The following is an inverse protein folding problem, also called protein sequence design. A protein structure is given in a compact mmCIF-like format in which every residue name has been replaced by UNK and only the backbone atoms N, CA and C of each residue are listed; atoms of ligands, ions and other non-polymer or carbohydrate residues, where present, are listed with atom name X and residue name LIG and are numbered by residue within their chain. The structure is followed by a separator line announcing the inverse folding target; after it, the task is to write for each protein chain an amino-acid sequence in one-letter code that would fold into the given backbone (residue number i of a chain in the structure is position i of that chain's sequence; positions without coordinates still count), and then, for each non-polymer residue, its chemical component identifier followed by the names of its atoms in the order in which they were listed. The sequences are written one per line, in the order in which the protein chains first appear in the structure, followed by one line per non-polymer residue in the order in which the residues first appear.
data_IF_154922241007
#
_entry.id   IF_154922241007
#
_cell.length_a   1.000
_cell.length_b   1.000
_cell.length_c   1.000
_cell.angle_alpha   90.00
_cell.angle_beta   90.00
_cell.angle_gamma   90.00
#
_symmetry.space_group_name_H-M   'P 1'
#
loop_
_entity.id
_entity.type
_entity.pdbx_description
1 polymer ?
#
# COMPACT_ATOMS: atom_id res chain seq x y z
N UNK A 1 4.77 -23.87 -9.99
CA UNK A 1 3.93 -23.08 -10.76
C UNK A 1 2.95 -23.22 -9.44
N UNK A 2 2.53 -21.72 -9.37
CA UNK A 2 1.25 -21.82 -8.28
C UNK A 2 -0.44 -21.46 -8.98
N UNK A 3 -0.82 -22.51 -8.39
CA UNK A 3 -2.25 -22.68 -9.15
C UNK A 3 -3.40 -22.11 -9.50
N UNK A 4 -3.81 -21.10 -7.94
CA UNK A 4 -5.00 -20.47 -8.39
C UNK A 4 -5.08 -19.23 -7.20
N UNK A 5 -5.58 -18.11 -6.98
CA UNK A 5 -6.45 -17.13 -6.48
C UNK A 5 -6.46 -16.98 -5.15
N UNK A 6 -5.99 -15.66 -4.28
CA UNK A 6 -5.20 -14.99 -4.69
C UNK A 6 -3.86 -15.38 -4.98
N UNK A 7 -2.78 -16.12 -4.49
CA UNK A 7 -1.57 -16.98 -4.16
C UNK A 7 -2.48 -18.00 -3.34
N UNK A 8 -2.87 -19.29 -4.04
CA UNK A 8 -2.31 -20.77 -3.19
C UNK A 8 -1.29 -21.66 -3.83
N UNK A 9 -0.09 -21.64 -3.80
CA UNK A 9 0.76 -22.25 -4.31
C UNK A 9 2.29 -21.97 -3.46
N UNK A 10 4.01 -22.03 -3.47
CA UNK A 10 4.97 -21.54 -3.48
C UNK A 10 4.76 -19.83 -3.39
N UNK A 11 4.41 -19.73 -2.60
CA UNK A 11 4.63 -18.04 -2.36
C UNK A 11 4.96 -17.42 -1.20
N UNK A 12 6.19 -16.73 -0.98
CA UNK A 12 6.71 -15.95 0.11
C UNK A 12 5.74 -15.92 1.04
N UNK A 13 5.48 -15.99 2.12
CA UNK A 13 4.53 -15.71 2.97
C UNK A 13 3.82 -14.36 3.67
N UNK A 14 5.49 -13.98 3.83
CA UNK A 14 5.99 -12.40 3.98
C UNK A 14 4.85 -11.71 3.20
N UNK A 15 5.41 -11.57 1.68
CA UNK A 15 4.86 -11.10 0.35
C UNK A 15 3.26 -11.53 0.45
N UNK A 16 3.08 -12.86 0.52
CA UNK A 16 1.35 -12.97 0.70
C UNK A 16 0.68 -12.03 1.44
N UNK A 17 1.06 -12.13 2.84
CA UNK A 17 0.29 -11.04 4.12
C UNK A 17 0.38 -9.63 3.12
N UNK A 18 1.31 -8.92 3.07
CA UNK A 18 1.47 -8.00 2.96
C UNK A 18 0.19 -7.68 1.14
N UNK A 19 -0.03 -8.23 -0.03
CA UNK A 19 -0.72 -8.47 -0.48
C UNK A 19 -1.97 -8.14 0.31
N UNK A 20 -2.38 -9.63 1.17
CA UNK A 20 -3.78 -9.52 2.14
C UNK A 20 -3.99 -8.06 2.88
N UNK A 21 -3.04 -7.36 3.27
CA UNK A 21 -2.96 -6.01 3.82
C UNK A 21 -3.65 -4.91 2.79
N UNK A 22 -3.26 -4.99 1.52
CA UNK A 22 -3.69 -4.07 0.35
C UNK A 22 -5.36 -4.26 -0.05
N UNK A 23 -5.37 -5.67 0.14
CA UNK A 23 -6.50 -6.16 -0.20
C UNK A 23 -7.89 -5.69 0.67
N UNK A 24 -7.36 -5.78 1.83
CA UNK A 24 -8.51 -5.47 3.20
C UNK A 24 -8.37 -4.16 3.01
N UNK A 25 -7.49 -3.20 3.53
CA UNK A 25 -7.09 -2.06 3.48
C UNK A 25 -7.31 -0.95 2.50
N UNK A 26 -6.41 -1.09 1.22
CA UNK A 26 -6.39 -0.52 0.34
C UNK A 26 -7.71 0.58 -0.30
N UNK A 27 -9.14 0.21 -0.06
CA UNK A 27 -10.34 1.31 -0.01
C UNK A 27 -9.86 2.20 1.33
N UNK A 28 -9.99 1.54 2.59
CA UNK A 28 -9.37 2.82 3.19
C UNK A 28 -8.48 3.35 3.44
N UNK A 29 -7.09 3.14 2.89
CA UNK A 29 -5.96 4.25 2.41
C UNK A 29 -6.24 5.11 1.34
N UNK A 30 -6.99 4.26 0.36
CA UNK A 30 -7.00 5.50 -0.69
C UNK A 30 -8.32 6.10 -0.25
N UNK A 31 -8.66 6.33 0.47
CA UNK A 31 -10.08 7.17 1.11
C UNK A 31 -9.14 8.10 1.97
N UNK A 32 -8.75 7.69 2.82
CA UNK A 32 -7.41 8.52 4.00
C UNK A 32 -6.67 9.53 3.13
N UNK A 33 -6.13 8.81 2.04
CA UNK A 33 -5.16 9.95 1.18
C UNK A 33 -5.93 10.93 0.26
N UNK A 34 -7.18 10.79 0.14
CA UNK A 34 -8.04 11.82 -0.75
C UNK A 34 -8.79 12.99 0.23
N UNK A 35 -8.61 12.52 1.08
CA UNK A 35 -9.14 13.19 2.52
C UNK A 35 -8.08 14.57 2.90
N UNK A 36 -6.89 13.75 3.42
CA UNK A 36 -5.91 14.48 3.42
C UNK A 36 -5.22 15.17 2.67
N UNK A 37 -4.90 14.83 1.55
CA UNK A 37 -4.95 15.76 -0.12
C UNK A 37 -5.59 16.51 -0.63
N UNK A 38 -6.55 16.84 -0.19
CA UNK A 38 -7.36 17.23 0.09
C UNK A 38 -8.23 18.12 -0.97
N UNK A 39 -7.04 18.24 -2.70
CA UNK A 39 -7.64 19.38 -3.88
C UNK A 39 -7.40 18.41 -5.39
N UNK A 40 -7.25 17.51 -4.77
CA UNK A 40 -7.44 16.52 -6.28
C UNK A 40 -7.35 14.95 -6.09
N UNK A 41 -8.73 14.84 -6.99
CA UNK A 41 -7.78 12.84 -7.23
C UNK A 41 -6.43 12.72 -7.35
N UNK A 42 -5.67 11.91 -6.78
CA UNK A 42 -4.37 11.82 -7.32
C UNK A 42 -4.04 10.60 -6.46
N UNK A 43 -2.21 9.94 -6.62
CA UNK A 43 -1.43 8.92 -6.22
C UNK A 43 -0.73 9.39 -5.41
N UNK A 44 -0.55 8.34 -4.83
CA UNK A 44 1.08 8.06 -4.21
C UNK A 44 2.07 7.25 -5.00
N UNK A 45 2.88 8.12 -5.63
CA UNK A 45 3.77 7.37 -6.58
C UNK A 45 4.78 6.59 -6.12
N UNK A 46 4.91 5.57 -6.69
CA UNK A 46 5.66 4.14 -6.60
C UNK A 46 7.38 3.99 -7.15
N UNK A 47 7.41 5.52 -8.34
CA UNK A 47 9.01 5.40 -8.53
C UNK A 47 9.79 6.81 -7.45
N UNK A 48 8.83 8.18 -7.37
CA UNK A 48 9.75 9.18 -6.68
C UNK A 48 9.25 8.31 -4.80
N UNK A 49 9.78 7.13 -4.38
CA UNK A 49 9.28 6.45 -3.47
C UNK A 49 10.07 6.12 -2.68
N UNK A 50 9.99 5.51 -1.16
CA UNK A 50 10.94 4.79 -0.14
C UNK A 50 10.46 3.79 0.27
N UNK A 51 11.07 2.61 0.95
CA UNK A 51 10.61 2.04 1.57
C UNK A 51 11.42 1.89 2.61
N UNK A 52 10.96 1.54 3.94
CA UNK A 52 11.96 1.43 5.16
C UNK A 52 11.20 0.34 5.67
N UNK A 53 12.06 -0.71 6.87
CA UNK A 53 11.03 -1.81 7.25
C UNK A 53 12.39 -1.83 8.42
N UNK A 54 11.43 -1.65 9.91
CA UNK A 54 12.08 -1.35 10.98
C UNK A 54 11.37 -2.43 12.13
N UNK A 55 11.96 -2.95 12.74
CA UNK A 55 11.48 -3.72 14.20
C UNK A 55 11.74 -2.95 15.64
N UNK A 56 10.65 -3.21 15.81
CA UNK A 56 10.05 -2.74 17.27
C UNK A 56 9.41 -3.88 18.33
N UNK A 57 10.42 -3.72 19.46
CA UNK A 57 9.75 -4.66 20.53
C UNK A 57 8.80 -4.42 21.13
N UNK A 58 8.45 -5.54 21.71
CA UNK A 58 7.08 -5.37 21.98
C UNK A 58 6.65 -6.51 22.98
N UNK A 59 6.51 -6.46 24.14
CA UNK A 59 6.07 -7.49 25.32
C UNK A 59 5.27 -8.54 24.89
N UNK A 60 5.02 -8.42 24.00
CA UNK A 60 4.16 -9.78 23.45
C UNK A 60 4.44 -10.27 22.17
N UNK A 61 5.49 -9.88 21.90
CA UNK A 61 6.44 -10.44 20.47
C UNK A 61 6.61 -9.06 19.81
N UNK A 62 7.98 -9.23 19.11
CA UNK A 62 8.53 -8.12 18.63
C UNK A 62 7.69 -7.81 17.01
N UNK A 63 7.45 -6.57 16.67
CA UNK A 63 6.92 -6.49 15.61
C UNK A 63 8.02 -5.44 14.52
N UNK A 64 6.79 -6.20 13.07
CA UNK A 64 7.69 -5.41 12.17
C UNK A 64 6.49 -4.22 11.55
N UNK A 65 7.67 -3.13 11.49
CA UNK A 65 7.05 -1.46 10.66
C UNK A 65 7.27 -1.63 9.81
N UNK A 66 6.91 -1.15 8.78
CA UNK A 66 7.03 -1.07 7.20
C UNK A 66 6.37 0.37 7.34
N UNK A 67 6.94 1.03 6.56
CA UNK A 67 7.06 2.57 6.18
C UNK A 67 7.03 2.83 4.81
N UNK A 68 5.72 3.40 4.08
CA UNK A 68 5.67 3.50 2.52
C UNK A 68 5.91 5.23 2.41
N UNK A 69 6.86 5.78 2.24
CA UNK A 69 7.09 7.23 1.96
C UNK A 69 7.04 7.72 -0.09
N UNK A 70 5.88 8.07 -0.02
CA UNK A 70 5.63 8.34 -1.59
C UNK A 70 5.35 9.39 -2.01
N UNK A 71 5.95 10.40 -2.84
CA UNK A 71 5.17 11.57 -3.16
C UNK A 71 4.25 11.76 -4.16
N UNK A 72 3.49 13.16 -3.29
CA UNK A 72 2.18 12.77 -3.70
C UNK A 72 1.77 12.86 -5.49
N UNK A 73 1.02 12.61 -6.03
CA UNK A 73 0.86 12.94 -7.41
C UNK A 73 -0.61 13.14 -7.97
N UNK A 74 -1.02 14.68 -8.05
CA UNK A 74 -2.42 15.43 -8.25
C UNK A 74 -2.28 14.51 -9.79
N UNK A 75 -3.67 14.19 -10.26
CA UNK A 75 -4.08 13.53 -11.55
C UNK A 75 -4.27 14.97 -12.05
N UNK A 76 -3.98 14.45 -13.53
CA UNK A 76 -4.10 15.99 -14.68
C UNK A 76 -5.63 16.23 -14.76
N UNK A 77 -5.73 17.33 -14.91
CA UNK A 77 -6.97 17.83 -15.09
C UNK A 77 -7.81 17.52 -16.47
N UNK A 78 -6.70 17.19 -17.43
CA UNK A 78 -7.09 16.96 -18.75
C UNK A 78 -7.29 15.12 -18.94
N UNK A 79 -7.16 14.55 -17.77
CA UNK A 79 -8.04 13.09 -17.63
C UNK A 79 -9.14 13.05 -16.84
N UNK A 80 -10.33 12.18 -17.78
CA UNK A 80 -11.09 12.03 -16.76
C UNK A 80 -11.24 10.58 -16.38
N UNK A 81 -10.99 10.61 -14.97
CA UNK A 81 -10.47 9.11 -14.05
C UNK A 81 -12.15 8.91 -13.40
N UNK A 82 -12.41 7.25 -13.86
CA UNK A 82 -13.63 7.02 -13.79
C UNK A 82 -13.57 6.68 -12.06
N UNK A 83 -12.83 7.68 -11.45
CA UNK A 83 -13.11 7.16 -9.63
C UNK A 83 -13.01 8.72 -8.96
#
# INVERSE_FOLDING_TARGET
VLHEHPYKGNVDPILYRLHEVFDTYGPAIKAIIHEKFGDGNGIMSAIDFSVDVDKVEDPKGDRIIITFDGKFLQYSCRGKYPW
#
